data_IF_829215970664
#
_entry.id   IF_829215970664
#
_cell.length_a   1.000
_cell.length_b   1.000
_cell.length_c   1.000
_cell.angle_alpha   90.00
_cell.angle_beta   90.00
_cell.angle_gamma   90.00
#
_symmetry.space_group_name_H-M   'P 1'
#
loop_
_entity.id
_entity.type
_entity.pdbx_description
1 polymer ?
#
# COMPACT_ATOMS: atom_id res chain seq x y z
N UNK A 1 -16.71 8.53 -11.62
CA UNK A 1 -16.32 8.95 -10.45
C UNK A 1 -15.79 8.14 -9.23
N UNK A 2 -15.03 8.64 -8.27
CA UNK A 2 -14.51 7.83 -7.13
C UNK A 2 -15.34 7.76 -6.42
N UNK A 3 -15.52 6.23 -5.52
CA UNK A 3 -16.61 5.48 -4.67
C UNK A 3 -16.21 5.67 -2.92
N UNK A 4 -14.58 5.59 -3.01
CA UNK A 4 -13.70 5.93 -1.87
C UNK A 4 -12.45 5.96 -1.80
N UNK A 5 -11.47 6.59 -1.02
CA UNK A 5 -9.85 6.79 -1.56
C UNK A 5 -9.53 5.61 -0.84
N UNK A 6 -8.23 5.53 -0.95
CA UNK A 6 -6.79 4.46 0.41
C UNK A 6 -5.55 5.84 0.54
N UNK A 7 -5.57 5.43 1.71
CA UNK A 7 -4.13 5.82 2.30
C UNK A 7 -3.19 4.97 2.93
N UNK A 8 -1.96 4.20 2.75
CA UNK A 8 -1.38 3.47 3.25
C UNK A 8 -1.09 4.04 4.58
N UNK A 9 -0.50 3.04 5.97
CA UNK A 9 0.06 3.76 7.15
C UNK A 9 0.47 1.89 7.59
N UNK A 10 1.52 2.68 8.40
CA UNK A 10 2.13 1.33 9.50
C UNK A 10 1.62 0.83 10.47
N UNK A 11 0.88 -0.48 10.81
CA UNK A 11 1.04 -1.00 12.12
C UNK A 11 1.97 -1.21 12.37
N UNK A 12 1.85 -1.68 13.90
CA UNK A 12 3.44 -2.53 14.78
C UNK A 12 2.27 -2.76 15.93
N UNK A 13 3.43 -4.04 16.08
CA UNK A 13 3.15 -4.73 17.55
C UNK A 13 3.91 -4.25 18.44
N UNK A 14 3.39 -3.70 19.40
CA UNK A 14 4.44 -2.69 20.83
C UNK A 14 4.95 -3.65 21.46
N UNK A 15 4.64 -5.27 21.44
CA UNK A 15 4.73 -6.06 22.24
C UNK A 15 6.43 -6.63 22.13
N UNK A 16 5.96 -7.09 20.54
CA UNK A 16 7.31 -7.47 19.85
C UNK A 16 8.22 -6.34 19.67
N UNK A 17 7.80 -5.03 19.83
CA UNK A 17 9.08 -3.77 19.43
C UNK A 17 9.59 -3.53 20.62
N UNK A 18 8.49 -3.44 21.92
CA UNK A 18 9.41 -3.60 23.07
C UNK A 18 10.52 -4.71 23.55
N UNK A 19 9.79 -5.65 23.13
CA UNK A 19 11.00 -6.81 23.68
C UNK A 19 12.03 -7.27 22.46
N UNK A 20 12.24 -6.56 21.23
CA UNK A 20 13.67 -6.25 20.23
C UNK A 20 13.89 -5.24 20.95
N UNK A 21 13.62 -4.17 21.65
CA UNK A 21 14.23 -2.65 22.45
C UNK A 21 14.08 -1.92 20.74
N UNK A 22 13.38 -2.35 20.17
CA UNK A 22 12.98 -1.25 19.05
C UNK A 22 11.88 -0.01 19.60
N UNK A 23 12.54 1.57 19.10
CA UNK A 23 11.40 2.60 19.15
C UNK A 23 10.29 2.19 18.42
N UNK A 24 8.80 2.71 19.03
CA UNK A 24 7.89 2.71 18.35
C UNK A 24 7.41 3.81 17.37
N UNK A 25 7.52 3.03 16.10
CA UNK A 25 6.70 4.40 15.24
C UNK A 25 5.90 5.29 15.43
N UNK A 26 6.69 7.14 14.64
CA UNK A 26 5.66 7.54 15.18
C UNK A 26 4.50 8.50 14.28
N UNK A 27 3.13 9.04 14.70
CA UNK A 27 2.44 9.49 13.78
C UNK A 27 2.88 10.86 13.50
N UNK A 28 3.69 11.57 13.72
CA UNK A 28 4.15 12.98 13.64
C UNK A 28 5.02 12.67 12.43
N UNK A 29 5.11 13.86 11.60
CA UNK A 29 5.51 13.93 10.34
C UNK A 29 7.24 14.23 10.39
N UNK A 30 7.91 14.29 11.69
CA UNK A 30 9.46 15.72 11.76
C UNK A 30 10.20 13.97 11.97
N UNK A 31 9.03 12.89 12.91
CA UNK A 31 9.41 11.84 13.55
C UNK A 31 9.30 10.65 12.65
N UNK A 32 8.81 11.01 11.16
CA UNK A 32 8.92 9.30 10.51
C UNK A 32 9.66 8.47 9.94
N UNK A 33 9.54 7.10 10.41
CA UNK A 33 10.03 5.93 10.56
C UNK A 33 11.23 6.01 9.04
N UNK A 34 11.99 5.72 8.71
CA UNK A 34 12.48 5.38 7.15
C UNK A 34 12.72 3.83 7.10
N UNK A 35 12.67 3.24 5.94
CA UNK A 35 12.73 1.87 5.64
C UNK A 35 13.84 1.14 6.57
N UNK A 36 14.75 1.89 6.42
CA UNK A 36 15.96 1.28 6.88
C UNK A 36 15.84 1.01 8.63
N UNK A 37 15.20 2.39 9.33
CA UNK A 37 14.72 1.57 10.33
C UNK A 37 14.00 0.77 10.68
N UNK A 38 13.03 0.95 9.90
CA UNK A 38 12.13 -0.51 9.38
C UNK A 38 13.04 -2.11 9.68
N UNK A 39 13.73 -2.23 8.80
CA UNK A 39 14.74 -3.33 8.30
C UNK A 39 15.13 -3.58 9.52
N UNK A 40 16.13 -2.51 10.18
CA UNK A 40 16.74 -2.81 11.47
C UNK A 40 15.49 -3.02 12.62
N UNK A 41 14.58 -2.85 12.57
CA UNK A 41 13.68 -3.45 14.06
C UNK A 41 12.78 -4.43 13.42
N UNK A 42 13.14 -5.39 12.36
CA UNK A 42 11.97 -6.57 12.14
C UNK A 42 13.37 -7.25 11.79
N UNK A 43 14.83 -7.39 11.89
CA UNK A 43 15.83 -7.78 11.89
C UNK A 43 15.64 -8.66 13.47
N UNK A 44 15.81 -7.14 14.52
CA UNK A 44 15.34 -8.04 15.70
C UNK A 44 14.45 -8.55 15.94
N UNK A 45 13.28 -7.94 15.75
CA UNK A 45 12.15 -9.34 15.71
C UNK A 45 12.26 -10.59 15.27
N UNK A 46 12.72 -10.65 14.07
CA UNK A 46 13.01 -11.77 13.83
C UNK A 46 13.18 -13.15 14.37
N UNK A 47 12.46 -14.13 14.18
CA UNK A 47 12.87 -15.24 14.94
C UNK A 47 11.95 -16.65 13.94
N UNK A 48 12.43 -17.20 13.18
CA UNK A 48 11.90 -18.02 12.10
C UNK A 48 11.46 -19.72 12.77
N UNK A 49 12.45 -19.97 13.90
CA UNK A 49 11.98 -20.66 15.28
C UNK A 49 10.64 -21.08 15.48
N UNK A 50 10.02 -19.50 15.76
CA UNK A 50 8.72 -19.57 16.59
C UNK A 50 7.68 -18.98 15.43
N UNK A 51 8.01 -19.27 14.07
CA UNK A 51 7.04 -18.57 13.32
C UNK A 51 6.81 -16.99 13.51
N UNK A 52 8.27 -16.29 14.07
CA UNK A 52 7.65 -14.89 14.09
C UNK A 52 8.54 -13.91 13.60
N UNK A 53 7.96 -13.19 12.63
CA UNK A 53 8.85 -12.55 11.02
C UNK A 53 8.75 -10.84 11.70
N UNK A 54 9.77 -10.08 11.01
CA UNK A 54 9.92 -8.51 11.18
C UNK A 54 8.80 -7.80 10.72
N UNK A 55 8.61 -8.52 9.61
CA UNK A 55 7.62 -7.19 8.73
C UNK A 55 7.15 -7.86 7.82
N UNK A 56 5.96 -7.38 7.33
CA UNK A 56 5.17 -7.76 5.71
C UNK A 56 4.41 -6.63 5.52
N UNK A 57 4.11 -6.79 4.43
CA UNK A 57 3.33 -5.98 3.24
C UNK A 57 1.73 -6.77 3.40
N UNK A 58 0.99 -6.23 3.47
CA UNK A 58 -0.67 -6.49 3.73
C UNK A 58 -1.06 -7.25 2.25
N UNK A 59 -0.53 -6.89 0.59
CA UNK A 59 -1.11 -7.28 -0.51
C UNK A 59 0.55 -7.95 -1.20
N UNK A 60 1.33 -7.71 -0.34
CA UNK A 60 2.38 -8.71 -0.41
C UNK A 60 3.35 -8.16 -1.99
N UNK A 61 2.78 -8.49 -3.11
CA UNK A 61 3.94 -8.24 -4.34
C UNK A 61 2.80 -7.27 -5.59
N UNK A 62 1.50 -6.96 -4.63
CA UNK A 62 0.96 -5.67 -5.51
C UNK A 62 1.34 -4.69 -5.93
N UNK A 63 0.97 -4.23 -7.21
CA UNK A 63 2.14 -2.77 -7.50
C UNK A 63 1.73 -1.44 -6.84
N UNK A 64 0.35 -1.77 -6.84
CA UNK A 64 -0.18 -0.33 -5.64
C UNK A 64 0.60 -0.31 -4.53
N UNK A 65 0.66 -1.24 -3.56
CA UNK A 65 1.16 -1.20 -2.36
C UNK A 65 2.71 -0.62 -2.80
N UNK A 66 3.75 -1.75 -3.64
CA UNK A 66 5.13 -1.29 -3.53
C UNK A 66 5.27 -0.06 -4.12
N UNK A 67 4.45 0.71 -5.17
CA UNK A 67 4.72 1.74 -6.07
C UNK A 67 5.23 2.91 -5.14
N UNK A 68 5.35 2.65 -3.86
CA UNK A 68 5.78 3.53 -2.95
C UNK A 68 7.55 3.98 -2.87
N UNK A 69 7.84 2.60 -2.99
CA UNK A 69 9.06 2.36 -2.86
C UNK A 69 10.29 2.87 -3.98
N UNK A 70 9.50 2.53 -4.79
CA UNK A 70 10.70 3.45 -6.48
C UNK A 70 10.25 4.53 -6.20
N UNK A 71 9.12 5.06 -6.22
CA UNK A 71 8.59 6.95 -6.26
C UNK A 71 9.48 7.64 -5.15
N UNK A 72 9.20 6.86 -3.60
CA UNK A 72 10.33 7.25 -2.81
C UNK A 72 11.93 7.53 -2.98
N UNK A 73 12.19 6.62 -3.95
CA UNK A 73 14.00 6.59 -4.97
C UNK A 73 13.83 7.41 -5.96
N UNK A 74 13.16 8.13 -6.48
CA UNK A 74 12.88 8.70 -7.76
C UNK A 74 12.10 8.41 -8.88
N UNK A 75 11.94 6.66 -8.39
CA UNK A 75 11.63 5.96 -9.62
C UNK A 75 10.47 5.96 -10.58
N UNK A 76 9.59 7.04 -10.29
CA UNK A 76 8.27 7.33 -10.63
C UNK A 76 7.26 6.45 -10.64
N UNK A 77 6.42 6.24 -11.60
CA UNK A 77 5.35 5.47 -11.23
C UNK A 77 6.00 3.94 -12.29
N UNK A 78 6.51 3.83 -12.65
CA UNK A 78 7.27 3.02 -13.66
C UNK A 78 7.11 3.24 -15.14
N UNK A 79 5.49 4.04 -15.57
CA UNK A 79 5.14 4.18 -16.63
C UNK A 79 5.56 5.62 -16.93
N UNK A 80 6.18 5.83 -18.86
CA UNK A 80 6.81 6.93 -18.98
C UNK A 80 5.98 8.17 -19.46
N UNK A 81 6.30 9.03 -19.42
CA UNK A 81 5.44 10.14 -20.01
C UNK A 81 4.48 9.98 -21.30
N UNK A 82 3.30 10.17 -21.38
CA UNK A 82 2.68 10.01 -22.32
C UNK A 82 1.83 8.72 -22.34
N UNK A 83 2.25 7.20 -21.68
CA UNK A 83 1.47 6.47 -21.27
C UNK A 83 1.70 5.22 -22.13
N UNK A 84 2.22 5.02 -22.95
CA UNK A 84 2.29 3.73 -24.15
C UNK A 84 4.12 3.14 -24.27
N UNK A 85 4.78 3.42 -23.32
CA UNK A 85 6.11 3.09 -22.88
C UNK A 85 6.40 2.52 -21.28
N UNK A 86 7.00 1.81 -20.83
CA UNK A 86 8.06 1.61 -19.80
C UNK A 86 9.48 1.40 -19.88
N UNK A 87 9.76 1.70 -21.28
CA UNK A 87 11.34 1.15 -21.65
C UNK A 87 12.16 2.92 -20.69
N UNK A 88 13.19 1.98 -20.08
CA UNK A 88 14.23 2.78 -19.11
C UNK A 88 12.82 3.96 -17.99
N UNK A 89 12.18 3.30 -17.99
CA UNK A 89 10.92 4.32 -16.48
C UNK A 89 11.04 2.90 -15.45
N UNK A 90 10.37 1.76 -15.92
CA UNK A 90 10.92 0.34 -15.14
C UNK A 90 11.82 -0.01 -14.87
N UNK A 91 12.94 0.36 -14.97
CA UNK A 91 14.43 -0.53 -15.04
C UNK A 91 15.19 0.97 -14.44
N UNK A 92 15.01 2.00 -14.37
CA UNK A 92 15.54 3.44 -13.67
C UNK A 92 16.43 2.76 -12.25
N UNK A 93 17.13 3.95 -11.83
CA UNK A 93 17.84 3.27 -10.57
C UNK A 93 16.68 3.41 -9.91
N UNK A 94 15.73 4.59 -9.28
CA UNK A 94 14.71 3.80 -8.57
C UNK A 94 13.90 3.02 -8.32
N UNK A 95 13.79 2.09 -9.27
CA UNK A 95 12.60 1.18 -9.50
C UNK A 95 13.92 -0.45 -9.35
N UNK A 96 15.53 -0.56 -9.68
CA UNK A 96 16.04 -1.35 -9.28
C UNK A 96 16.18 -1.19 -7.80
N UNK A 97 16.46 0.02 -7.31
CA UNK A 97 17.13 -0.26 -6.03
C UNK A 97 15.50 -0.76 -5.25
N UNK A 98 14.43 -0.31 -5.39
CA UNK A 98 13.30 -0.92 -4.84
C UNK A 98 13.00 -2.67 -5.08
N UNK A 99 13.58 -2.86 -6.42
CA UNK A 99 13.22 -4.24 -6.41
C UNK A 99 14.52 -5.05 -5.64
N UNK A 100 15.61 -4.56 -5.69
CA UNK A 100 16.62 -5.41 -4.67
C UNK A 100 16.12 -4.87 -3.09
N UNK A 101 15.81 -4.26 -2.53
CA UNK A 101 15.34 -4.12 -1.18
C UNK A 101 14.13 -4.94 -1.03
N UNK A 102 13.41 -5.00 -2.16
CA UNK A 102 11.97 -5.94 -1.41
C UNK A 102 12.70 -7.47 -1.99
N UNK A 103 13.73 -7.68 -2.81
CA UNK A 103 14.45 -9.05 -2.71
C UNK A 103 15.03 -9.08 -1.63
N UNK A 104 15.86 -8.07 -0.76
CA UNK A 104 16.62 -8.85 0.37
C UNK A 104 15.24 -8.87 1.53
N UNK A 105 14.29 -8.36 1.40
CA UNK A 105 13.59 -8.08 3.02
C UNK A 105 13.27 -9.64 3.05
N UNK A 106 13.00 -10.41 1.50
CA UNK A 106 12.42 -11.77 1.67
C UNK A 106 13.59 -13.11 1.76
N UNK A 107 15.04 -12.01 0.86
CA UNK A 107 15.79 -13.44 0.30
C UNK A 107 16.97 -13.07 1.42
N UNK A 108 17.54 -12.06 1.64
CA UNK A 108 19.22 -11.92 2.41
C UNK A 108 18.92 -11.51 3.71
N UNK A 109 18.46 -10.67 4.23
CA UNK A 109 17.78 -10.46 5.69
C UNK A 109 16.68 -11.18 6.00
N UNK A 110 15.83 -11.70 5.26
CA UNK A 110 14.49 -12.57 5.53
C UNK A 110 13.99 -12.44 6.61
N UNK A 111 13.53 -11.01 6.54
CA UNK A 111 12.71 -10.53 7.74
C UNK A 111 10.92 -10.69 7.36
N UNK A 112 10.74 -10.93 5.98
CA UNK A 112 9.41 -10.74 5.93
C UNK A 112 9.22 -12.00 5.08
N UNK A 113 8.11 -13.10 5.46
CA UNK A 113 7.86 -14.27 5.06
C UNK A 113 7.31 -14.41 3.62
N UNK A 114 7.73 -15.26 2.90
CA UNK A 114 7.97 -15.62 1.01
C UNK A 114 6.20 -16.45 1.04
N UNK A 115 5.84 -17.20 1.56
CA UNK A 115 5.07 -17.98 1.37
C UNK A 115 3.43 -17.76 1.42
N UNK A 116 3.20 -16.24 2.24
CA UNK A 116 1.93 -15.90 2.58
C UNK A 116 1.45 -15.54 1.67
N UNK A 117 0.35 -15.42 1.62
CA UNK A 117 -1.02 -14.73 1.14
C UNK A 117 -1.70 -13.54 1.51
N UNK A 118 -2.71 -12.27 0.69
CA UNK A 118 -2.98 -11.34 1.75
C UNK A 118 -4.53 -11.68 2.84
N UNK A 119 -4.66 -12.80 3.01
CA UNK A 119 -5.99 -13.29 3.99
C UNK A 119 -4.79 -13.66 5.52
N UNK A 120 -3.93 -14.86 4.99
CA UNK A 120 -2.44 -14.93 6.01
C UNK A 120 -1.97 -14.39 6.56
N UNK A 121 -1.76 -12.55 5.68
CA UNK A 121 -0.83 -11.68 6.32
C UNK A 121 -1.58 -10.82 7.46
N UNK A 122 -2.83 -10.70 7.04
CA UNK A 122 -4.06 -10.21 7.93
C UNK A 122 -4.11 -11.13 9.44
N UNK A 123 -4.05 -12.39 9.37
CA UNK A 123 -4.10 -13.65 10.47
C UNK A 123 -3.02 -13.59 11.06
N UNK A 124 -1.45 -12.93 10.46
CA UNK A 124 -0.54 -13.56 11.13
C UNK A 124 -0.33 -12.22 12.38
N UNK A 125 -0.32 -11.05 11.88
CA UNK A 125 -0.61 -9.82 12.23
C UNK A 125 -1.43 -9.75 13.74
N UNK A 126 -2.58 -10.16 13.50
CA UNK A 126 -3.68 -10.57 14.14
C UNK A 126 -3.17 -11.89 15.49
N UNK A 127 -2.93 -12.40 15.15
CA UNK A 127 -2.05 -13.46 15.81
C UNK A 127 -0.85 -13.08 16.65
N UNK A 128 -0.22 -12.07 16.22
CA UNK A 128 0.87 -11.45 17.24
C UNK A 128 2.27 -11.99 16.22
N UNK A 129 2.08 -12.36 14.80
CA UNK A 129 3.64 -13.26 14.73
C UNK A 129 4.01 -11.81 13.36
N UNK A 130 3.80 -11.12 13.52
CA UNK A 130 4.05 -9.66 12.75
C UNK A 130 4.49 -8.85 13.79
N UNK A 131 5.82 -8.71 13.83
CA UNK A 131 5.97 -6.91 14.35
C UNK A 131 5.59 -5.48 13.55
N UNK A 132 5.96 -5.57 11.74
CA UNK A 132 5.70 -4.63 11.30
C UNK A 132 4.84 -4.73 9.86
N UNK A 133 3.38 -4.23 10.19
CA UNK A 133 2.62 -4.27 9.36
C UNK A 133 2.04 -3.17 8.51
N UNK A 134 2.50 -3.54 6.88
CA UNK A 134 2.08 -2.13 6.01
C UNK A 134 1.04 -2.32 5.04
N UNK A 135 -0.07 -1.52 6.05
CA UNK A 135 -1.72 -1.39 5.05
C UNK A 135 -2.11 -0.37 5.68
N UNK A 136 -3.16 -0.38 4.53
CA UNK A 136 -3.99 0.74 4.47
C UNK A 136 -4.84 0.93 5.95
N UNK A 137 -5.63 1.54 6.14
CA UNK A 137 -6.71 2.52 7.09
C UNK A 137 -7.81 0.94 7.30
N UNK A 138 -8.15 0.35 6.09
CA UNK A 138 -9.33 -0.34 6.10
C UNK A 138 -8.83 -2.12 7.03
N UNK A 139 -7.67 -2.32 7.24
CA UNK A 139 -7.38 -3.15 8.24
C UNK A 139 -7.51 -3.35 9.82
N UNK A 140 -7.80 -1.36 10.08
CA UNK A 140 -7.96 -1.26 11.46
C UNK A 140 -9.07 -2.24 12.54
N UNK A 141 -10.05 -2.66 11.07
CA UNK A 141 -11.47 -2.52 11.72
C UNK A 141 -11.38 -4.55 11.86
N UNK A 142 -10.20 -5.02 11.21
CA UNK A 142 -9.81 -6.74 11.73
C UNK A 142 -9.08 -7.10 13.14
N UNK A 143 -8.72 -5.71 13.89
CA UNK A 143 -7.81 -5.80 14.87
C UNK A 143 -8.41 -5.42 16.19
N UNK A 144 -8.86 -3.80 16.24
CA UNK A 144 -9.65 -2.76 17.34
C UNK A 144 -10.11 -3.84 18.14
N UNK A 145 -11.01 -4.77 18.43
CA UNK A 145 -11.40 -5.60 19.09
C UNK A 145 -10.77 -6.96 19.22
N UNK A 146 -9.67 -6.92 19.26
CA UNK A 146 -8.58 -8.43 19.73
C UNK A 146 -7.62 -7.65 20.56
N UNK A 147 -7.46 -8.57 21.51
CA UNK A 147 -6.53 -8.47 22.32
C UNK A 147 -4.53 -8.11 21.77
N UNK A 148 -5.03 -7.79 20.70
CA UNK A 148 -3.55 -7.81 19.64
C UNK A 148 -3.51 -6.32 20.50
N UNK A 149 -1.99 -5.60 21.13
CA UNK A 149 -1.21 -4.69 21.21
C UNK A 149 -0.41 -3.86 20.52
N UNK A 150 -1.26 -3.45 19.53
CA UNK A 150 -1.01 -2.44 18.15
C UNK A 150 -0.67 -1.10 18.23
N UNK A 151 -0.08 -0.23 17.05
CA UNK A 151 0.22 1.06 17.52
C UNK A 151 -0.08 1.52 16.28
N UNK A 152 -0.08 2.96 15.31
CA UNK A 152 -0.25 3.08 14.28
C UNK A 152 0.80 4.18 13.92
N UNK A 153 1.38 4.47 12.82
CA UNK A 153 2.65 4.95 12.35
C UNK A 153 2.26 5.32 11.07
N UNK A 154 2.80 6.64 10.42
CA UNK A 154 2.77 7.38 9.03
C UNK A 154 3.62 5.98 8.70
N UNK A 155 3.17 6.29 7.06
CA UNK A 155 3.96 5.53 6.13
C UNK A 155 5.46 5.85 6.12
N UNK A 156 6.20 4.34 6.08
CA UNK A 156 7.75 4.69 5.77
C UNK A 156 8.07 5.48 4.33
N UNK A 157 9.53 5.80 4.07
CA UNK A 157 10.15 6.28 3.62
C UNK A 157 11.39 5.56 3.10
N UNK A 158 12.49 5.89 2.16
CA UNK A 158 13.92 5.55 2.18
C UNK A 158 14.70 6.85 2.53
N UNK A 159 15.57 6.66 3.57
CA UNK A 159 16.63 7.82 3.90
C UNK A 159 16.99 8.77 2.73
N UNK A 160 16.74 10.41 2.84
CA UNK A 160 17.06 10.71 1.76
C UNK A 160 16.77 11.04 0.39
N UNK A 161 15.50 10.08 0.27
CA UNK A 161 14.27 9.86 -1.15
C UNK A 161 13.24 10.94 -0.09
N UNK A 162 12.13 10.68 -1.05
CA UNK A 162 11.07 11.56 -1.42
C UNK A 162 10.02 10.69 -0.22
N UNK A 163 9.24 11.81 0.95
CA UNK A 163 8.00 11.28 1.70
C UNK A 163 6.71 10.38 0.46
N UNK A 164 6.66 9.16 0.35
CA UNK A 164 5.54 8.65 -0.56
C UNK A 164 4.91 7.59 -0.02
N UNK A 165 3.74 7.54 -0.13
CA UNK A 165 2.48 6.51 0.11
C UNK A 165 1.88 6.17 -0.96
N UNK A 166 1.17 4.85 -1.19
CA UNK A 166 0.34 4.18 -1.87
C UNK A 166 -1.07 4.47 -1.74
N UNK A 167 -1.28 5.18 -2.86
CA UNK A 167 -2.87 5.57 -2.42
C UNK A 167 -3.89 5.44 -3.93
N UNK A 168 -5.16 6.08 -3.87
CA UNK A 168 -6.19 5.56 -5.38
C UNK A 168 -6.85 4.59 -4.31
N UNK A 169 -8.02 4.35 -4.92
CA UNK A 169 -8.96 3.47 -4.79
C UNK A 169 -9.88 3.03 -5.85
N UNK A 170 -11.25 2.42 -5.64
CA UNK A 170 -12.27 2.14 -6.26
C UNK A 170 -13.13 3.36 -7.06
N UNK A 171 -13.13 3.17 -8.13
CA UNK A 171 -13.86 4.19 -9.44
C UNK A 171 -14.94 3.44 -9.44
N UNK A 172 -16.62 3.66 -9.62
CA UNK A 172 -17.48 3.41 -10.59
C UNK A 172 -17.48 3.67 -11.77
N UNK A 173 -18.96 2.92 -12.37
CA UNK A 173 -18.86 3.32 -13.95
C UNK A 173 -20.15 2.33 -14.28
N UNK A 174 -20.41 3.12 -15.48
CA UNK A 174 -21.61 2.19 -16.02
C UNK A 174 -20.98 1.63 -17.70
N UNK A 175 -21.31 0.38 -16.97
CA UNK A 175 -20.86 -1.15 -18.28
C UNK A 175 -21.58 -0.57 -19.72
N UNK A 176 -20.93 0.05 -20.25
CA UNK A 176 -21.11 0.44 -21.70
C UNK A 176 -22.60 -0.45 -22.23
N UNK A 177 -22.37 -1.91 -22.55
CA UNK A 177 -23.52 -2.35 -23.00
C UNK A 177 -24.74 -2.91 -21.82
N UNK A 178 -25.08 -2.27 -20.45
CA UNK A 178 -26.15 -2.06 -19.84
C UNK A 178 -27.34 -2.03 -20.65
N UNK A 179 -28.33 -2.80 -20.34
CA UNK A 179 -29.61 -2.42 -20.82
C UNK A 179 -30.40 -1.52 -19.58
N UNK A 180 -29.48 -0.60 -18.47
CA UNK A 180 -30.49 -0.29 -17.99
C UNK A 180 -28.92 1.17 -17.48
N UNK A 181 -29.36 1.55 -18.38
CA UNK A 181 -27.92 2.55 -18.28
C UNK A 181 -28.58 4.05 -17.24
N UNK A 182 -29.41 4.50 -17.39
CA UNK A 182 -30.15 5.60 -16.78
C UNK A 182 -30.46 4.94 -15.19
N UNK A 183 -30.91 4.10 -14.78
CA UNK A 183 -30.93 3.02 -13.14
C UNK A 183 -29.57 3.22 -12.76
N UNK A 184 -28.65 2.68 -14.02
CA UNK A 184 -27.20 2.30 -13.17
C UNK A 184 -26.55 3.57 -12.92
N UNK A 185 -26.61 4.50 -13.96
CA UNK A 185 -26.32 5.85 -13.90
C UNK A 185 -26.58 6.60 -12.95
N UNK A 186 -28.23 6.64 -11.69
CA UNK A 186 -28.98 7.38 -11.01
C UNK A 186 -27.97 6.54 -9.27
N UNK A 187 -27.87 5.11 -9.83
CA UNK A 187 -27.36 4.63 -8.63
C UNK A 187 -25.42 4.92 -8.40
N UNK A 188 -24.80 5.40 -9.57
CA UNK A 188 -23.71 5.40 -9.52
C UNK A 188 -23.50 6.79 -8.71
N UNK A 189 -24.10 7.62 -9.19
CA UNK A 189 -24.86 9.22 -8.68
C UNK A 189 -24.66 9.24 -6.95
N UNK A 190 -25.62 8.33 -6.46
CA UNK A 190 -26.04 7.98 -5.46
C UNK A 190 -25.06 7.94 -4.59
N UNK A 191 -24.33 6.34 -5.03
CA UNK A 191 -23.21 6.18 -4.16
C UNK A 191 -21.67 7.14 -4.15
N UNK A 192 -21.92 7.55 -4.91
CA UNK A 192 -20.64 8.63 -5.44
C UNK A 192 -21.18 10.04 -4.99
N UNK A 193 -21.89 10.29 -5.02
CA UNK A 193 -22.15 12.22 -4.61
C UNK A 193 -23.47 12.15 -3.36
N UNK A 194 -23.82 10.89 -2.94
CA UNK A 194 -24.66 11.52 -1.40
C UNK A 194 -23.43 11.75 -0.05
N UNK A 195 -23.78 12.73 0.44
CA UNK A 195 -22.72 12.95 1.54
C UNK A 195 -23.54 11.61 2.85
N UNK A 196 -24.40 11.08 2.66
CA UNK A 196 -24.90 9.87 3.59
C UNK A 196 -24.29 8.88 3.66
N UNK A 197 -23.75 8.73 2.19
CA UNK A 197 -23.33 7.23 1.72
C UNK A 197 -21.94 7.70 1.90
N UNK A 198 -21.43 8.39 1.97
CA UNK A 198 -19.82 9.26 2.03
C UNK A 198 -19.99 9.17 3.77
N UNK A 199 -20.68 9.05 4.98
CA UNK A 199 -20.62 8.76 5.87
C UNK A 199 -20.71 7.47 6.51
N UNK A 200 -21.55 6.99 6.08
CA UNK A 200 -21.65 5.11 6.35
C UNK A 200 -20.33 4.89 5.71
N UNK A 201 -19.57 4.92 4.59
CA UNK A 201 -18.58 4.38 4.12
C UNK A 201 -17.39 4.82 5.33
N UNK A 202 -16.93 5.75 5.80
CA UNK A 202 -16.46 6.05 7.07
C UNK A 202 -16.81 5.40 7.78
N UNK A 203 -17.67 5.20 8.49
CA UNK A 203 -18.29 4.59 9.99
C UNK A 203 -18.36 3.14 10.00
N UNK A 204 -19.00 2.45 9.12
CA UNK A 204 -18.75 1.38 8.93
C UNK A 204 -18.19 0.43 8.16
N UNK A 205 -17.11 0.85 7.33
CA UNK A 205 -15.89 -0.03 6.58
C UNK A 205 -14.58 0.72 7.16
N UNK A 206 -14.68 1.31 7.58
CA UNK A 206 -12.75 2.40 7.41
C UNK A 206 -12.31 2.45 6.52
N UNK A 207 -13.40 3.13 5.50
CA UNK A 207 -12.45 3.25 4.48
C UNK A 207 -12.19 5.20 3.85
N UNK A 208 -11.63 5.55 2.99
CA UNK A 208 -11.25 6.72 3.17
C UNK A 208 -12.59 7.56 2.12
N UNK A 209 -12.92 8.54 2.37
CA UNK A 209 -14.14 8.70 1.87
C UNK A 209 -13.63 9.76 0.50
N UNK A 210 -14.34 9.47 -0.66
CA UNK A 210 -13.53 10.11 -1.46
C UNK A 210 -14.49 11.62 -1.75
N UNK A 211 -15.69 11.95 -1.11
CA UNK A 211 -16.29 12.85 -1.50
C UNK A 211 -16.51 13.91 0.02
N UNK A 212 -16.52 14.72 -0.05
CA UNK A 212 -15.77 16.10 0.40
C UNK A 212 -16.53 16.61 2.28
N UNK A 213 -17.90 16.04 2.09
CA UNK A 213 -18.24 15.99 3.99
C UNK A 213 -18.03 14.63 4.39
N UNK A 214 -17.40 13.51 3.57
CA UNK A 214 -17.01 12.31 4.38
C UNK A 214 -15.10 12.80 5.04
N UNK A 215 -14.70 13.67 3.97
CA UNK A 215 -13.41 13.99 4.32
C UNK A 215 -13.26 14.94 5.87
N UNK A 216 -14.36 16.07 5.72
CA UNK A 216 -14.59 16.88 6.32
C UNK A 216 -14.67 16.12 7.81
N UNK A 217 -15.95 14.89 7.70
CA UNK A 217 -16.62 14.00 9.17
C UNK A 217 -14.96 13.85 9.23
N UNK A 218 -14.22 12.87 8.88
CA UNK A 218 -12.98 12.51 9.40
C UNK A 218 -11.96 13.66 10.37
N UNK A 219 -12.02 14.69 9.34
CA UNK A 219 -11.30 15.67 10.17
C UNK A 219 -11.32 16.67 11.57
N UNK A 220 -12.96 16.63 11.21
CA UNK A 220 -13.79 17.20 12.49
C UNK A 220 -14.17 16.48 13.61
N UNK A 221 -14.69 15.40 13.23
CA UNK A 221 -14.96 14.44 14.74
C UNK A 221 -14.18 14.52 15.40
N UNK A 222 -14.25 14.21 16.44
CA UNK A 222 -13.35 13.80 17.88
C UNK A 222 -12.68 12.65 18.16
N UNK A 223 -13.92 11.51 17.28
CA UNK A 223 -13.83 10.21 17.68
C UNK A 223 -12.80 9.81 16.67
N UNK A 224 -12.34 10.32 15.66
CA UNK A 224 -11.09 9.65 15.11
C UNK A 224 -9.57 10.77 15.07
N UNK A 225 -9.76 11.39 16.64
CA UNK A 225 -8.35 11.55 17.60
C UNK A 225 -8.15 10.31 18.68
N UNK A 226 -8.63 9.63 18.61
CA UNK A 226 -8.54 8.42 19.32
C UNK A 226 -7.97 7.27 18.49
N UNK A 227 -7.06 6.39 19.31
CA UNK A 227 -7.00 5.48 19.11
C UNK A 227 -8.37 3.94 19.26
N UNK A 228 -8.35 2.91 18.10
CA UNK A 228 -7.73 2.94 16.68
C UNK A 228 -8.21 4.11 15.51
N UNK A 229 -9.39 4.61 15.75
CA UNK A 229 -9.93 5.47 14.67
C UNK A 229 -9.14 6.37 14.14
N UNK A 230 -8.26 6.49 15.06
CA UNK A 230 -6.69 7.60 14.41
C UNK A 230 -6.17 7.18 13.43
N UNK A 231 -6.70 5.56 12.59
CA UNK A 231 -6.40 5.34 11.34
C UNK A 231 -6.79 6.08 10.31
N UNK A 232 -7.69 6.33 10.05
CA UNK A 232 -8.47 7.49 9.18
C UNK A 232 -7.84 8.56 9.18
N UNK A 233 -7.46 9.24 10.24
CA UNK A 233 -6.94 10.75 9.68
C UNK A 233 -5.34 10.38 9.26
N UNK A 234 -4.81 9.48 9.98
CA UNK A 234 -2.89 9.31 8.92
C UNK A 234 -3.59 8.84 7.29
N UNK A 235 -4.05 7.95 7.47
CA UNK A 235 -4.71 7.84 6.13
C UNK A 235 -4.70 8.61 5.24
N UNK A 236 -5.59 9.83 5.60
CA UNK A 236 -6.19 10.97 4.91
C UNK A 236 -4.96 11.95 5.07
N UNK A 237 -4.03 12.11 5.67
CA UNK A 237 -2.46 12.72 5.89
C UNK A 237 -2.00 12.49 4.54
N UNK A 238 -1.52 10.98 4.80
CA UNK A 238 -1.19 10.34 3.66
C UNK A 238 -1.52 10.64 2.40
N UNK A 239 -2.41 10.38 1.96
CA UNK A 239 -3.68 10.70 0.96
C UNK A 239 -3.30 11.94 0.32
N UNK A 240 -3.56 13.26 1.22
CA UNK A 240 -3.44 14.43 1.07
C UNK A 240 -2.10 15.01 0.97
N UNK A 241 -1.36 14.46 1.51
CA UNK A 241 0.21 15.22 1.34
C UNK A 241 1.19 14.02 0.38
N UNK A 242 1.20 12.80 0.79
CA UNK A 242 2.41 12.27 0.26
C UNK A 242 1.64 10.85 -1.20
N UNK A 243 -0.01 11.49 -1.94
CA UNK A 243 -0.04 10.24 -2.56
C UNK A 243 0.85 10.35 -4.09
N UNK A 244 1.10 8.56 -3.93
CA UNK A 244 1.47 8.41 -5.10
C UNK A 244 0.64 7.85 -6.66
N UNK A 245 0.57 8.72 -7.24
CA UNK A 245 -0.71 8.10 -8.55
C UNK A 245 -0.28 7.00 -9.58
N UNK A 246 -1.19 6.11 -9.32
CA UNK A 246 -0.64 4.91 -9.88
C UNK A 246 -0.28 5.54 -11.57
N UNK A 247 0.36 4.84 -12.54
CA UNK A 247 1.25 5.14 -13.50
C UNK A 247 -0.56 5.07 -14.70
N UNK A 248 -0.99 6.14 -15.47
CA UNK A 248 -1.42 6.09 -16.52
C UNK A 248 -0.59 5.53 -17.72
N UNK A 249 -1.80 4.60 -17.94
CA UNK A 249 -1.79 3.74 -19.23
C UNK A 249 -3.06 2.89 -19.73
N UNK A 250 -3.42 3.03 -21.34
CA UNK A 250 -4.24 2.20 -21.94
C UNK A 250 -4.16 0.89 -21.48
N UNK A 251 -3.22 0.52 -21.42
CA UNK A 251 -2.72 -1.13 -21.32
C UNK A 251 -2.62 -1.47 -19.39
N UNK A 252 -2.98 -0.43 -18.58
CA UNK A 252 -3.22 -0.75 -17.34
C UNK A 252 -2.96 -2.36 -16.55
N UNK A 253 -4.13 -2.61 -16.94
CA UNK A 253 -4.26 -4.43 -16.63
C UNK A 253 -3.19 -5.14 -16.68
N UNK A 254 -2.55 -5.12 -18.29
CA UNK A 254 -1.26 -5.88 -18.59
C UNK A 254 0.01 -5.82 -17.63
N UNK A 255 0.08 -4.11 -17.59
CA UNK A 255 1.15 -3.46 -16.71
C UNK A 255 1.36 -3.37 -15.50
N UNK A 256 -0.08 -3.67 -14.60
CA UNK A 256 -0.19 -4.24 -13.24
C UNK A 256 0.23 -5.62 -13.28
N UNK A 257 -0.32 -6.36 -13.60
CA UNK A 257 -0.18 -8.12 -13.84
C UNK A 257 1.21 -8.01 -13.88
N UNK A 258 1.56 -7.47 -14.90
CA UNK A 258 3.30 -8.06 -15.28
C UNK A 258 4.16 -7.64 -13.89
N UNK A 259 3.87 -6.71 -13.12
CA UNK A 259 4.70 -5.74 -12.24
C UNK A 259 4.20 -6.44 -11.21
N UNK A 260 3.23 -7.03 -10.95
CA UNK A 260 2.52 -8.02 -9.75
C UNK A 260 3.77 -8.86 -9.53
N UNK A 261 3.27 -10.15 -10.89
CA UNK A 261 3.73 -10.77 -11.10
C UNK A 261 5.69 -11.18 -10.88
N UNK A 262 6.18 -10.13 -11.48
CA UNK A 262 7.38 -9.77 -11.31
C UNK A 262 8.37 -9.71 -10.20
N UNK A 263 7.29 -8.98 -9.11
CA UNK A 263 7.97 -8.77 -7.70
C UNK A 263 7.70 -9.90 -6.45
N UNK A 264 6.50 -10.87 -7.34
CA UNK A 264 6.48 -12.22 -7.16
C UNK A 264 7.55 -12.93 -7.69
N UNK A 265 7.91 -12.85 -8.29
CA UNK A 265 9.61 -13.85 -9.14
C UNK A 265 10.30 -13.61 -8.12
N UNK A 266 10.68 -11.79 -7.89
CA UNK A 266 11.81 -11.59 -6.91
C UNK A 266 11.54 -11.90 -5.69
N UNK A 267 10.55 -11.93 -4.83
CA UNK A 267 10.10 -12.69 -4.00
C UNK A 267 11.02 -13.83 -3.42
N UNK A 268 10.54 -14.82 -4.04
CA UNK A 268 10.52 -16.11 -4.56
C UNK A 268 11.52 -16.45 -4.77
N UNK A 269 12.73 -15.95 -5.05
CA UNK A 269 14.79 -15.80 -5.41
C UNK A 269 15.04 -15.36 -6.74
N UNK A 270 14.29 -14.85 -7.22
CA UNK A 270 14.62 -14.73 -8.57
C UNK A 270 15.59 -12.85 -8.92
N UNK A 271 17.10 -12.94 -9.87
CA UNK A 271 17.84 -11.79 -9.51
C UNK A 271 16.51 -10.78 -10.16
N UNK A 272 16.68 -9.66 -9.32
CA UNK A 272 16.08 -8.33 -9.38
C UNK A 272 16.35 -7.75 -11.06
N UNK A 273 17.23 -7.57 -10.91
CA UNK A 273 18.06 -7.18 -12.79
C UNK A 273 17.56 -7.70 -13.88
N UNK A 274 17.22 -8.85 -14.25
CA UNK A 274 16.73 -9.90 -14.99
C UNK A 274 15.09 -10.33 -15.12
N UNK A 275 14.32 -9.98 -13.95
CA UNK A 275 13.42 -9.97 -13.70
C UNK A 275 12.50 -8.63 -14.18
N UNK A 276 13.04 -7.82 -13.60
CA UNK A 276 12.82 -5.91 -14.10
C UNK A 276 12.92 -5.87 -15.09
N UNK A 277 13.93 -6.60 -16.32
CA UNK A 277 14.43 -6.46 -17.54
C UNK A 277 13.17 -7.26 -18.26
N UNK A 278 13.11 -8.18 -17.69
CA UNK A 278 12.28 -8.74 -18.29
C UNK A 278 10.61 -8.40 -18.54
N UNK A 279 10.70 -8.28 -17.51
CA UNK A 279 9.24 -6.94 -17.25
C UNK A 279 8.98 -5.73 -18.40
N UNK A 280 9.76 -5.17 -18.46
CA UNK A 280 9.76 -4.23 -19.02
C UNK A 280 9.53 -4.33 -20.17
N UNK A 281 10.35 -5.66 -20.67
CA UNK A 281 10.22 -6.16 -22.40
C UNK A 281 8.51 -6.69 -22.47
N UNK A 282 8.20 -7.30 -21.86
CA UNK A 282 6.96 -8.07 -21.59
C UNK A 282 5.95 -6.72 -22.21
N UNK A 283 6.17 -6.33 -21.24
CA UNK A 283 5.35 -4.48 -20.81
C UNK A 283 5.36 -3.87 -22.17
N UNK A 284 6.47 -3.37 -22.94
CA UNK A 284 6.52 -3.32 -24.37
C UNK A 284 5.84 -3.66 -25.43
N UNK A 285 5.64 -4.69 -25.22
CA UNK A 285 5.18 -5.38 -25.91
C UNK A 285 4.07 -5.89 -26.20
N UNK A 286 3.36 -5.44 -24.62
CA UNK A 286 2.14 -5.33 -24.62
C UNK A 286 1.23 -3.98 -25.19
N UNK A 287 2.31 -3.23 -24.61
CA UNK A 287 1.59 -1.80 -25.23
C UNK A 287 1.48 -1.38 -26.40
N UNK A 288 2.15 -2.45 -27.93
CA UNK A 288 1.81 -2.38 -28.70
C UNK A 288 0.97 -2.37 -29.71
N UNK A 289 -0.18 -2.81 -28.59
CA UNK A 289 -1.48 -2.77 -29.50
C UNK A 289 -2.35 -1.71 -29.17
N UNK A 290 -2.06 -0.77 -28.30
CA UNK A 290 -2.31 0.73 -28.60
C UNK A 290 -1.58 1.75 -28.76
N UNK A 291 -0.19 1.99 -29.50
CA UNK A 291 0.17 2.77 -30.25
C UNK A 291 -0.10 2.45 -31.66
#
# INVERSE_FOLDING_TARGET
PPLNNSGQILYYNKDLLAKAGCAEPSAIESERITWEQVVDCAQKINDEGSGTWGMIFDQISRYYQLQALPESLGGGSGVCEGGLSVKGCLTNDGWMKAAQWYYDIHNTWNVSPKGANPDQTHEMFGAGKIGIFVGGSWNVGRWKDSDLNFGLALHPYFEGGDVVTGCNSWHMGVWNYSKQKDASAMLVRYLTASPEVALAYVDEHNSLPAHMSGILHVAEDPKFNNFPDTAMKLATYESANHCATRGRTPGFLEFEEIVNTSFEDIRNGGDPASVMQSAESRIEQAMRRYK
#
